data_IF_983273984783
#
_entry.id   IF_983273984783
#
_cell.length_a   1.000
_cell.length_b   1.000
_cell.length_c   1.000
_cell.angle_alpha   90.00
_cell.angle_beta   90.00
_cell.angle_gamma   90.00
#
_symmetry.space_group_name_H-M   'P 1'
#
loop_
_entity.id
_entity.type
_entity.pdbx_description
1 polymer ?
#
# COMPACT_ATOMS: atom_id res chain seq x y z
N UNK A 1 13.49 5.64 -12.35
CA UNK A 1 12.57 6.44 -12.32
C UNK A 1 12.26 6.92 -10.99
N UNK A 2 12.19 8.38 -10.51
CA UNK A 2 11.72 8.91 -9.39
C UNK A 2 10.03 8.52 -9.34
N UNK A 3 9.31 8.56 -8.01
CA UNK A 3 7.84 8.73 -8.07
C UNK A 3 7.60 8.89 -6.74
N UNK A 4 6.48 9.42 -6.26
CA UNK A 4 5.75 10.12 -5.18
C UNK A 4 4.74 10.39 -5.20
N UNK A 5 3.96 10.30 -3.78
CA UNK A 5 2.55 10.81 -3.37
C UNK A 5 2.99 11.03 -1.66
N UNK A 6 1.63 12.18 -1.48
CA UNK A 6 1.92 13.10 -1.03
C UNK A 6 0.86 12.96 0.20
N UNK A 7 0.94 13.05 1.82
CA UNK A 7 0.88 12.89 2.53
C UNK A 7 0.97 13.97 4.32
N UNK A 8 -0.04 14.19 5.03
CA UNK A 8 0.27 15.07 6.14
C UNK A 8 1.10 14.44 7.19
N UNK A 9 2.40 14.61 7.81
CA UNK A 9 2.96 14.38 8.63
C UNK A 9 2.06 14.28 9.85
N UNK A 10 2.49 13.61 10.67
CA UNK A 10 1.31 12.87 12.25
C UNK A 10 1.02 14.25 12.85
N UNK A 11 0.35 13.67 13.58
CA UNK A 11 -0.16 14.57 14.37
C UNK A 11 0.14 15.44 15.45
N UNK A 12 1.17 14.94 16.05
CA UNK A 12 1.88 15.29 16.81
C UNK A 12 3.18 16.28 16.25
N UNK A 13 3.51 16.05 15.01
CA UNK A 13 4.07 17.16 14.35
C UNK A 13 3.33 18.37 13.41
N UNK A 14 1.65 18.10 13.68
CA UNK A 14 1.20 19.18 13.06
C UNK A 14 1.35 20.23 14.71
N UNK A 15 0.94 20.02 15.24
CA UNK A 15 0.93 19.98 17.15
C UNK A 15 2.47 21.52 16.93
N UNK A 16 3.28 20.88 16.85
CA UNK A 16 4.19 21.43 16.73
C UNK A 16 4.45 23.37 16.19
N UNK A 17 3.72 23.08 14.79
CA UNK A 17 3.37 24.70 14.29
C UNK A 17 2.09 24.95 14.05
N UNK A 18 1.33 24.36 14.55
CA UNK A 18 -0.46 25.28 14.62
C UNK A 18 -0.32 24.84 15.99
N UNK A 19 -1.67 26.39 16.05
CA UNK A 19 -3.00 26.56 17.06
C UNK A 19 -3.68 25.72 16.89
N UNK A 20 -4.58 25.58 18.13
CA UNK A 20 -5.81 24.82 17.70
C UNK A 20 -6.60 25.14 16.56
N UNK A 21 -7.24 27.16 16.61
CA UNK A 21 -7.82 27.69 15.46
C UNK A 21 -7.00 27.42 14.12
N UNK A 22 -5.69 27.07 14.09
CA UNK A 22 -5.23 26.31 12.76
C UNK A 22 -5.35 25.17 12.30
N UNK A 23 -5.52 24.26 13.12
CA UNK A 23 -6.00 22.58 12.58
C UNK A 23 -7.11 22.48 11.98
N UNK A 24 -7.01 23.36 10.70
CA UNK A 24 -7.87 23.19 9.67
C UNK A 24 -6.82 22.71 8.29
N UNK A 25 -6.93 21.99 7.44
CA UNK A 25 -6.02 21.54 6.03
C UNK A 25 -5.97 22.83 5.50
N UNK A 26 -6.69 23.78 5.39
CA UNK A 26 -6.80 24.93 4.31
C UNK A 26 -6.80 26.66 5.40
N UNK A 27 -6.21 26.21 6.28
CA UNK A 27 -5.72 27.23 7.66
C UNK A 27 -4.50 27.95 6.57
N UNK A 28 -4.08 29.21 6.63
CA UNK A 28 -2.75 29.22 6.31
C UNK A 28 -1.64 29.10 6.40
N UNK A 29 -1.39 28.63 8.09
CA UNK A 29 -0.42 28.08 8.96
C UNK A 29 -0.42 26.37 8.08
N UNK A 30 -1.11 25.98 7.67
CA UNK A 30 -1.09 24.19 7.56
C UNK A 30 -0.75 24.33 5.39
N UNK A 31 -0.92 25.49 4.65
CA UNK A 31 -0.86 25.94 3.68
C UNK A 31 0.49 26.24 3.57
N UNK A 32 1.15 27.29 4.63
CA UNK A 32 2.32 27.33 4.55
C UNK A 32 3.21 25.97 4.93
N UNK A 33 2.94 25.56 5.44
CA UNK A 33 3.39 23.92 6.02
C UNK A 33 3.44 22.92 5.01
N UNK A 34 3.16 23.43 3.49
CA UNK A 34 2.95 22.40 2.78
C UNK A 34 4.33 22.82 1.22
N UNK A 35 5.23 21.36 1.04
CA UNK A 35 5.89 21.60 0.00
C UNK A 35 5.39 21.68 -1.49
N UNK A 36 4.23 21.68 -1.88
CA UNK A 36 3.53 21.75 -3.21
C UNK A 36 2.61 22.20 -2.95
N UNK A 37 2.46 23.97 -3.29
CA UNK A 37 1.58 24.82 -3.44
C UNK A 37 -0.20 24.52 -3.49
N UNK A 38 -0.56 23.20 -4.82
CA UNK A 38 -1.84 22.72 -5.14
C UNK A 38 -1.77 21.23 -4.00
N UNK A 39 -1.34 20.73 -3.35
CA UNK A 39 -1.28 19.64 -2.94
C UNK A 39 -2.11 19.11 -1.74
N UNK A 40 -2.82 20.07 -0.87
CA UNK A 40 -3.75 19.80 0.18
C UNK A 40 -5.34 19.62 -0.84
N UNK A 41 -5.51 20.13 -1.59
CA UNK A 41 -6.50 19.96 -2.93
C UNK A 41 -6.31 18.40 -3.47
N UNK A 42 -5.07 18.09 -4.07
CA UNK A 42 -5.07 16.96 -4.51
C UNK A 42 -5.15 15.75 -3.37
N UNK A 43 -4.27 16.16 -1.96
CA UNK A 43 -4.43 14.87 -1.06
C UNK A 43 -5.54 14.46 -0.84
N UNK A 44 -7.25 15.71 -0.59
CA UNK A 44 -8.50 15.50 -0.51
C UNK A 44 -9.32 14.88 -1.96
N UNK A 45 -8.92 15.48 -3.14
CA UNK A 45 -9.20 14.57 -4.30
C UNK A 45 -9.40 13.30 -4.42
N UNK A 46 -8.21 12.71 -4.05
CA UNK A 46 -7.20 11.14 -4.39
C UNK A 46 -8.03 10.35 -2.93
N UNK A 47 -8.53 11.33 -2.10
CA UNK A 47 -8.84 10.29 -0.47
C UNK A 47 -10.25 10.41 -0.51
N UNK A 48 -11.02 11.25 -1.47
CA UNK A 48 -12.42 11.29 -1.62
C UNK A 48 -12.65 10.05 -2.74
N UNK A 49 -11.80 9.47 -3.69
CA UNK A 49 -11.87 8.47 -4.42
C UNK A 49 -11.67 7.07 -4.24
N UNK A 50 -11.64 7.43 -3.01
CA UNK A 50 -10.90 5.83 -1.92
C UNK A 50 -11.39 5.51 -0.80
N UNK A 51 -11.52 6.67 0.28
CA UNK A 51 -12.07 6.74 1.29
C UNK A 51 -13.50 7.55 1.41
N UNK A 52 -14.28 7.26 2.71
CA UNK A 52 -15.21 8.26 3.53
C UNK A 52 -14.39 9.33 3.69
N UNK A 53 -15.16 10.60 3.67
CA UNK A 53 -14.83 11.90 4.56
C UNK A 53 -14.04 11.85 5.55
N UNK A 54 -13.37 11.56 6.47
CA UNK A 54 -12.44 11.65 7.73
C UNK A 54 -13.71 12.50 8.47
N UNK A 55 -13.67 13.01 9.72
CA UNK A 55 -14.48 13.08 10.75
C UNK A 55 -13.79 14.94 10.94
N UNK A 56 -12.56 14.40 11.31
CA UNK A 56 -11.72 15.22 11.80
C UNK A 56 -9.99 15.55 11.34
N UNK A 57 -9.12 16.17 11.73
CA UNK A 57 -7.88 16.37 10.99
C UNK A 57 -7.17 15.02 11.33
N UNK A 58 -7.32 14.66 12.45
CA UNK A 58 -6.59 12.93 12.60
C UNK A 58 -6.98 12.14 11.87
N UNK A 59 -8.55 12.15 11.62
CA UNK A 59 -8.69 10.92 10.85
C UNK A 59 -8.40 11.23 9.42
N UNK A 60 -8.37 12.13 8.72
CA UNK A 60 -7.42 13.11 7.73
C UNK A 60 -6.23 12.52 7.78
N UNK A 61 -4.97 13.00 8.76
CA UNK A 61 -3.96 12.57 8.73
C UNK A 61 -3.85 11.41 8.50
N UNK A 62 -4.38 10.38 9.10
CA UNK A 62 -4.90 9.00 8.87
C UNK A 62 -4.37 8.60 8.06
N UNK A 63 -5.71 8.87 7.27
CA UNK A 63 -5.93 7.93 6.00
C UNK A 63 -5.51 8.96 4.61
N UNK A 64 -4.51 9.97 4.86
CA UNK A 64 -3.82 10.62 3.79
C UNK A 64 -2.27 9.40 3.59
N UNK A 65 -1.74 9.15 5.08
CA UNK A 65 -0.63 8.26 5.14
C UNK A 65 -1.18 7.10 4.49
N UNK A 66 -2.24 6.37 4.71
CA UNK A 66 -2.81 5.16 3.95
C UNK A 66 -2.84 5.21 3.01
N UNK A 67 -3.59 6.21 2.22
CA UNK A 67 -3.56 6.47 1.16
C UNK A 67 -1.82 6.78 0.49
N UNK A 68 -1.44 7.23 0.48
CA UNK A 68 0.44 7.36 0.21
C UNK A 68 1.21 5.77 0.25
N UNK A 69 0.87 5.36 1.04
CA UNK A 69 1.41 4.55 1.37
C UNK A 69 0.92 3.30 0.27
N UNK A 70 -0.45 3.04 0.42
CA UNK A 70 -1.12 2.34 -0.65
C UNK A 70 -0.59 2.48 -2.11
N UNK A 71 -0.65 4.05 -2.55
CA UNK A 71 -0.53 4.44 -4.28
C UNK A 71 1.14 3.94 -3.97
N UNK A 72 1.69 4.00 -3.56
CA UNK A 72 3.63 3.90 -3.95
C UNK A 72 3.42 1.92 -3.60
N UNK A 73 3.00 1.43 -2.71
CA UNK A 73 2.72 -0.18 -2.98
C UNK A 73 2.09 -0.39 -4.45
N UNK A 74 1.38 0.25 -4.59
CA UNK A 74 0.93 -0.33 -5.91
C UNK A 74 1.58 -0.59 -7.33
N UNK A 75 2.48 1.45 -7.24
CA UNK A 75 2.96 1.51 -7.97
C UNK A 75 4.43 1.01 -7.96
N UNK A 76 4.84 0.19 -7.16
CA UNK A 76 6.44 -0.43 -6.67
C UNK A 76 6.11 -1.73 -7.20
N UNK A 77 5.14 -2.21 -6.77
CA UNK A 77 4.74 -3.84 -6.77
C UNK A 77 4.15 -4.06 -8.25
N UNK A 78 3.62 -3.39 -8.99
CA UNK A 78 3.69 -3.09 -10.62
C UNK A 78 5.23 -3.39 -11.31
N UNK A 79 6.25 -2.54 -10.67
CA UNK A 79 7.25 -2.91 -11.37
C UNK A 79 8.12 -3.79 -11.13
N UNK A 80 7.86 -4.37 -10.00
CA UNK A 80 8.88 -5.37 -9.55
C UNK A 80 8.01 -6.50 -10.50
N UNK A 81 7.00 -6.91 -10.47
CA UNK A 81 5.84 -7.96 -11.35
C UNK A 81 6.48 -7.68 -12.62
N UNK A 82 7.20 -6.31 -13.53
CA UNK A 82 7.49 -6.41 -14.40
C UNK A 82 8.99 -6.40 -14.97
N UNK A 83 9.36 -6.99 -13.64
CA UNK A 83 11.22 -7.51 -13.58
C UNK A 83 11.50 -7.98 -15.46
N UNK A 84 12.76 -7.09 -15.49
CA UNK A 84 13.41 -7.39 -17.17
C UNK A 84 12.90 -6.12 -17.44
N UNK A 85 11.86 -5.01 -17.61
CA UNK A 85 11.44 -4.05 -18.40
C UNK A 85 11.47 -2.75 -16.97
N UNK A 86 11.59 -3.55 -16.11
CA UNK A 86 11.45 -2.07 -14.79
C UNK A 86 12.52 -2.59 -13.91
N UNK A 87 13.69 -2.21 -13.71
CA UNK A 87 14.74 -3.10 -13.25
C UNK A 87 14.91 -2.06 -11.88
N UNK A 88 14.22 -1.20 -11.56
CA UNK A 88 14.08 -0.64 -10.08
C UNK A 88 13.48 0.75 -9.95
N UNK A 89 13.14 1.32 -8.96
CA UNK A 89 12.07 2.43 -8.93
C UNK A 89 13.30 3.29 -7.48
N UNK A 90 12.83 4.27 -7.15
CA UNK A 90 13.15 5.57 -6.03
C UNK A 90 11.86 5.93 -5.96
N UNK A 91 11.19 5.83 -4.99
CA UNK A 91 10.07 6.64 -3.92
C UNK A 91 10.96 8.25 -3.64
N UNK A 92 10.13 9.56 -4.09
CA UNK A 92 10.89 10.37 -3.64
C UNK A 92 9.34 10.45 -2.08
N UNK A 93 9.96 10.40 -0.75
CA UNK A 93 11.33 10.85 -0.14
C UNK A 93 11.11 10.31 0.74
N UNK A 94 12.64 10.02 1.75
CA UNK A 94 12.60 9.00 2.44
C UNK A 94 12.39 10.00 4.27
N UNK A 95 12.77 11.07 4.05
CA UNK A 95 12.55 12.13 5.09
C UNK A 95 12.67 13.75 4.61
N UNK A 96 11.78 14.55 5.80
CA UNK A 96 11.57 15.78 5.70
C UNK A 96 13.27 16.78 6.13
N UNK A 97 12.93 17.73 5.80
CA UNK A 97 13.96 18.97 6.56
C UNK A 97 13.26 20.10 7.20
N UNK A 98 12.23 20.43 7.35
CA UNK A 98 11.16 20.57 8.44
C UNK A 98 10.50 20.23 8.29
N UNK A 99 9.17 20.77 9.65
CA UNK A 99 8.01 20.23 9.31
C UNK A 99 6.92 20.31 8.69
N UNK A 100 6.67 19.61 7.68
CA UNK A 100 5.86 20.18 6.12
C UNK A 100 4.69 18.57 6.06
N UNK A 101 3.95 18.58 5.05
CA UNK A 101 3.19 17.75 4.59
C UNK A 101 4.10 17.45 3.19
N UNK A 102 4.71 16.77 3.19
CA UNK A 102 5.29 15.63 1.75
C UNK A 102 5.04 14.37 1.13
N UNK A 103 6.25 14.31 0.29
CA UNK A 103 6.09 12.76 -0.13
C UNK A 103 7.13 12.01 1.05
N UNK A 104 7.17 11.92 2.04
CA UNK A 104 8.41 11.48 3.01
C UNK A 104 7.66 10.58 3.57
N UNK A 105 8.63 9.51 3.74
CA UNK A 105 8.12 8.33 4.56
C UNK A 105 8.10 8.62 5.68
N UNK A 106 9.05 9.20 6.14
CA UNK A 106 9.73 9.59 7.50
C UNK A 106 9.01 10.84 7.85
N UNK A 107 8.53 11.80 8.73
CA UNK A 107 8.94 13.41 9.58
C UNK A 107 9.59 14.19 9.83
N UNK A 108 9.71 15.45 9.50
CA UNK A 108 11.00 15.95 10.28
C UNK A 108 11.60 15.78 11.81
N UNK A 109 10.41 15.47 12.85
CA UNK A 109 11.04 14.87 13.80
C UNK A 109 11.32 13.41 13.76
N UNK A 110 11.44 12.42 12.98
CA UNK A 110 12.07 11.16 13.25
C UNK A 110 10.27 10.23 12.96
N UNK A 111 9.58 10.74 13.05
CA UNK A 111 8.23 10.30 13.12
C UNK A 111 7.74 8.96 11.54
N UNK A 112 7.30 8.07 12.11
CA UNK A 112 7.00 7.21 10.77
C UNK A 112 6.25 7.45 10.22
N UNK A 113 5.64 7.32 9.08
CA UNK A 113 4.49 7.52 8.86
C UNK A 113 3.76 5.72 8.16
N UNK A 114 2.45 5.91 7.20
CA UNK A 114 2.24 4.28 6.69
C UNK A 114 3.06 4.16 5.90
N UNK A 115 3.65 5.01 5.32
CA UNK A 115 4.52 4.72 4.10
C UNK A 115 5.41 3.83 4.44
N UNK A 116 6.23 4.31 5.36
CA UNK A 116 7.58 3.34 5.65
C UNK A 116 7.18 2.17 6.25
N UNK A 117 6.12 1.87 6.81
CA UNK A 117 5.85 0.26 7.58
C UNK A 117 4.93 -0.34 6.08
N UNK A 118 4.86 0.38 5.31
CA UNK A 118 4.06 -0.69 3.88
C UNK A 118 5.58 -0.77 3.18
N UNK A 119 6.46 0.38 2.98
CA UNK A 119 7.74 0.33 2.19
C UNK A 119 8.50 -1.16 2.69
N UNK A 120 8.80 -1.38 3.93
CA UNK A 120 8.99 -2.84 4.49
C UNK A 120 8.16 -3.91 3.84
N UNK A 121 7.41 -4.20 3.53
CA UNK A 121 6.60 -5.25 2.80
C UNK A 121 7.19 -5.27 1.65
N UNK A 122 6.80 -4.03 0.98
CA UNK A 122 6.82 -4.09 -0.94
C UNK A 122 8.46 -3.80 -1.29
N UNK A 123 9.34 -3.40 -0.67
CA UNK A 123 10.76 -3.47 -0.97
C UNK A 123 11.55 -4.60 -0.38
N UNK A 124 10.75 -5.87 0.67
CA UNK A 124 11.41 -6.81 0.95
C UNK A 124 12.09 -7.77 0.08
N UNK A 125 13.25 -8.22 0.36
CA UNK A 125 13.71 -9.57 -1.37
C UNK A 125 13.03 -10.39 -1.66
N UNK A 126 11.87 -10.87 -0.88
CA UNK A 126 10.96 -11.62 -1.30
C UNK A 126 9.46 -11.12 -0.93
N UNK A 127 8.65 -10.66 -1.97
CA UNK A 127 7.25 -9.99 -1.63
C UNK A 127 6.83 -10.32 -2.23
N UNK A 128 5.15 -11.04 -1.81
CA UNK A 128 3.94 -10.84 -2.53
C UNK A 128 3.49 -9.98 -2.93
N UNK A 129 2.73 -10.11 -4.12
CA UNK A 129 1.99 -8.73 -4.36
C UNK A 129 0.70 -9.00 -5.08
N UNK A 130 -0.57 -8.39 -5.01
CA UNK A 130 -1.52 -8.73 -5.51
C UNK A 130 -2.13 -7.74 -6.71
N UNK A 131 -2.14 -8.46 -8.06
CA UNK A 131 -2.30 -8.04 -9.34
C UNK A 131 -4.44 -7.74 -9.76
N UNK A 132 -4.71 -7.24 -9.46
CA UNK A 132 -6.30 -6.28 -9.39
C UNK A 132 -6.28 -5.66 -11.00
N UNK A 133 -7.05 -6.24 -11.50
CA UNK A 133 -7.80 -6.07 -13.33
C UNK A 133 -8.81 -6.26 -13.24
N UNK A 134 -10.29 -5.13 -12.64
CA UNK A 134 -11.29 -4.88 -12.71
C UNK A 134 -11.69 -6.38 -11.22
N UNK A 135 -12.58 -7.29 -11.66
CA UNK A 135 -12.68 -8.38 -11.27
C UNK A 135 -11.70 -9.69 -11.19
N UNK A 136 -10.41 -9.49 -12.08
CA UNK A 136 -9.75 -10.44 -12.03
C UNK A 136 -8.85 -10.13 -10.68
N UNK A 137 -7.90 -11.08 -10.04
CA UNK A 137 -7.03 -10.88 -9.40
C UNK A 137 -6.11 -12.45 -10.07
N UNK A 138 -4.95 -12.06 -9.54
CA UNK A 138 -3.63 -12.25 -9.55
C UNK A 138 -2.18 -11.97 -7.95
N UNK A 139 -2.10 -13.15 -7.54
CA UNK A 139 -0.96 -13.28 -7.02
C UNK A 139 0.56 -13.69 -7.50
N UNK A 140 1.31 -12.96 -7.23
CA UNK A 140 2.72 -12.73 -8.04
C UNK A 140 3.15 -12.62 -6.64
N UNK A 141 4.68 -13.26 -6.42
CA UNK A 141 6.05 -13.19 -5.90
C UNK A 141 6.92 -12.86 -6.55
N UNK A 142 7.72 -11.71 -6.18
CA UNK A 142 9.37 -11.46 -6.74
C UNK A 142 10.00 -11.51 -5.96
N UNK A 143 11.30 -12.63 -5.99
CA UNK A 143 12.12 -13.17 -5.91
C UNK A 143 13.49 -12.13 -6.15
N UNK A 144 13.79 -11.56 -5.41
CA UNK A 144 15.13 -10.74 -5.51
C UNK A 144 16.30 -11.24 -4.52
N UNK A 145 16.12 -12.40 -4.05
CA UNK A 145 17.02 -13.18 -3.60
C UNK A 145 18.43 -13.80 -4.77
N UNK A 146 19.56 -14.61 -4.33
CA UNK A 146 20.14 -14.95 -5.43
C UNK A 146 19.68 -16.87 -5.59
N UNK A 147 18.62 -17.06 -4.70
CA UNK A 147 18.03 -18.45 -4.36
C UNK A 147 17.19 -18.68 -4.81
N UNK A 148 16.71 -19.72 -5.33
CA UNK A 148 15.39 -20.78 -6.18
C UNK A 148 14.92 -20.54 -5.03
N UNK A 149 13.48 -20.32 -4.23
CA UNK A 149 12.71 -20.49 -3.40
C UNK A 149 11.04 -21.38 -3.43
N UNK A 150 10.81 -22.02 -2.49
CA UNK A 150 9.49 -22.29 -2.99
C UNK A 150 8.40 -21.83 -2.19
N UNK A 151 7.47 -21.48 -3.01
CA UNK A 151 6.37 -20.31 -2.05
C UNK A 151 5.20 -21.48 -1.94
N UNK A 152 4.51 -21.53 -0.26
CA UNK A 152 3.25 -22.32 -0.64
C UNK A 152 2.16 -21.25 -0.16
N UNK A 153 1.20 -21.06 -0.69
CA UNK A 153 -0.06 -19.98 -0.43
C UNK A 153 -1.26 -20.51 -0.72
N UNK A 154 -1.83 -20.21 0.29
CA UNK A 154 -2.95 -20.23 0.36
C UNK A 154 -3.90 -18.88 -0.13
N UNK A 155 -4.92 -19.19 -1.19
CA UNK A 155 -5.13 -17.67 -1.90
C UNK A 155 -7.02 -18.21 -1.65
N UNK A 156 -7.73 -16.97 -0.82
CA UNK A 156 -8.97 -17.13 -0.51
C UNK A 156 -9.61 -15.53 -1.00
N UNK A 157 -10.63 -15.82 -1.11
CA UNK A 157 -12.38 -14.64 -0.80
C UNK A 157 -12.87 -14.76 0.09
N UNK A 158 -12.93 -13.81 0.97
CA UNK A 158 -13.71 -13.82 2.46
C UNK A 158 -14.53 -12.83 2.59
N UNK A 159 -15.71 -12.58 2.90
CA UNK A 159 -16.54 -11.75 3.86
C UNK A 159 -15.82 -10.56 4.54
N UNK A 160 -16.30 -9.35 5.46
CA UNK A 160 -16.28 -8.51 5.71
C UNK A 160 -16.11 -8.99 7.25
N UNK A 161 -16.80 -10.09 7.62
CA UNK A 161 -16.59 -10.79 8.83
C UNK A 161 -15.82 -12.28 8.78
N UNK A 162 -14.66 -12.14 7.73
CA UNK A 162 -14.12 -12.88 7.41
C UNK A 162 -14.13 -14.69 7.33
N UNK A 163 -15.61 -15.13 6.65
CA UNK A 163 -15.96 -16.21 6.21
C UNK A 163 -15.36 -16.50 4.77
N UNK A 164 -14.91 -17.83 5.09
CA UNK A 164 -14.03 -18.25 3.59
C UNK A 164 -15.57 -18.26 1.92
N UNK A 165 -15.58 -17.68 1.08
CA UNK A 165 -16.26 -18.34 0.08
C UNK A 165 -15.56 -18.96 -1.26
N UNK A 166 -14.43 -18.92 -1.04
CA UNK A 166 -13.79 -20.05 -2.09
C UNK A 166 -12.58 -19.58 -1.61
N UNK A 167 -11.40 -20.77 -1.78
CA UNK A 167 -10.36 -21.17 -1.21
C UNK A 167 -9.43 -21.93 -1.55
N UNK A 168 -8.06 -21.77 -2.08
CA UNK A 168 -7.60 -23.00 -2.57
C UNK A 168 -5.98 -21.94 -2.59
N UNK A 169 -5.27 -23.49 -2.13
CA UNK A 169 -3.78 -23.89 -2.14
C UNK A 169 -3.05 -23.79 -3.15
N UNK A 170 -2.09 -23.08 -3.58
CA UNK A 170 -1.00 -22.91 -4.48
C UNK A 170 0.67 -23.25 -4.29
N UNK A 171 1.22 -24.06 -4.94
CA UNK A 171 3.03 -23.98 -4.27
C UNK A 171 3.82 -24.22 -6.08
N UNK A 172 4.65 -23.25 -6.02
CA UNK A 172 5.38 -22.86 -6.72
C UNK A 172 6.70 -22.60 -6.38
N UNK A 173 7.50 -23.10 -7.31
CA UNK A 173 9.45 -22.65 -7.22
C UNK A 173 9.42 -21.53 -8.31
N UNK A 174 9.56 -20.56 -7.13
CA UNK A 174 10.16 -19.04 -8.01
C UNK A 174 11.57 -19.02 -8.38
N UNK A 175 12.21 -18.84 -9.10
CA UNK A 175 13.84 -18.48 -9.59
C UNK A 175 14.45 -17.21 -9.05
N UNK A 176 15.46 -17.29 -8.93
CA UNK A 176 16.20 -16.41 -8.06
C UNK A 176 16.19 -15.11 -9.12
N UNK A 177 16.46 -14.07 -8.58
CA UNK A 177 16.05 -12.57 -9.39
C UNK A 177 14.63 -12.56 -10.73
N UNK A 178 13.77 -13.15 -9.87
CA UNK A 178 11.98 -13.07 -11.38
C UNK A 178 11.07 -13.11 -10.13
N UNK A 179 10.08 -12.64 -11.26
CA UNK A 179 8.54 -12.16 -10.43
C UNK A 179 8.06 -13.53 -11.11
N UNK A 180 7.13 -14.40 -10.22
CA UNK A 180 6.29 -14.91 -10.81
C UNK A 180 4.91 -15.30 -10.37
N UNK A 181 3.64 -15.37 -11.31
CA UNK A 181 2.21 -15.76 -11.03
C UNK A 181 2.19 -16.89 -10.86
N UNK A 182 1.72 -16.72 -9.08
CA UNK A 182 1.50 -18.19 -8.95
C UNK A 182 -0.10 -18.49 -8.84
N UNK A 183 -0.40 -17.36 -9.09
CA UNK A 183 -2.34 -17.91 -9.54
C UNK A 183 -3.01 -16.66 -9.70
N UNK A 184 -4.15 -17.17 -10.43
CA UNK A 184 -4.54 -16.13 -11.20
C UNK A 184 -6.27 -16.56 -11.53
N UNK A 185 -7.55 -15.76 -11.60
CA UNK A 185 -8.57 -16.20 -11.66
C UNK A 185 -9.45 -14.70 -11.34
N UNK A 186 -10.76 -15.00 -12.34
CA UNK A 186 -11.66 -14.11 -12.70
C UNK A 186 -12.87 -14.40 -11.75
N UNK A 187 -13.16 -13.04 -11.10
CA UNK A 187 -14.08 -13.48 -9.48
C UNK A 187 -15.51 -12.72 -10.14
N UNK A 188 -15.68 -12.50 -11.31
CA UNK A 188 -16.89 -11.88 -11.72
C UNK A 188 -18.66 -12.15 -10.87
N UNK A 189 -18.24 -13.66 -11.24
CA UNK A 189 -19.58 -14.34 -11.06
C UNK A 189 -19.50 -14.51 -9.12
N UNK A 190 -18.56 -14.66 -8.74
CA UNK A 190 -18.64 -15.06 -7.19
C UNK A 190 -19.14 -13.74 -6.29
N UNK A 191 -18.30 -12.52 -6.83
CA UNK A 191 -18.65 -11.35 -6.25
C UNK A 191 -19.73 -10.70 -6.43
N UNK A 192 -20.83 -11.39 -7.80
CA UNK A 192 -21.55 -10.17 -7.96
C UNK A 192 -22.61 -9.94 -6.89
N UNK A 193 -23.04 -8.54 -6.87
CA UNK A 193 -23.51 -8.15 -5.95
C UNK A 193 -23.03 -8.49 -4.69
N UNK A 194 -22.13 -8.73 -4.52
CA UNK A 194 -21.55 -8.38 -2.84
C UNK A 194 -20.06 -8.02 -3.25
N UNK A 195 -19.62 -7.30 -4.31
CA UNK A 195 -18.02 -6.52 -4.65
C UNK A 195 -17.72 -5.58 -3.04
N UNK A 196 -18.69 -4.77 -2.68
CA UNK A 196 -18.10 -4.02 -1.73
C UNK A 196 -18.12 -4.76 0.10
N UNK A 197 -18.20 -6.20 0.09
CA UNK A 197 -18.42 -6.56 0.98
C UNK A 197 -17.90 -7.71 1.09
N UNK A 198 -16.78 -8.18 0.19
CA UNK A 198 -15.90 -9.30 0.10
C UNK A 198 -14.31 -8.31 -0.52
N UNK A 199 -13.53 -9.40 0.12
CA UNK A 199 -11.59 -9.19 -0.58
C UNK A 199 -11.05 -10.58 -0.74
N UNK A 200 -10.04 -10.29 -1.49
CA UNK A 200 -9.17 -11.49 -1.83
C UNK A 200 -7.90 -11.17 -0.94
N UNK A 201 -7.22 -12.45 -0.70
CA UNK A 201 -6.57 -12.29 0.41
C UNK A 201 -5.52 -13.52 0.24
N UNK A 202 -4.18 -13.37 0.23
CA UNK A 202 -2.82 -14.72 -0.21
C UNK A 202 -2.27 -14.57 0.69
N UNK A 203 -2.50 -15.72 1.75
CA UNK A 203 -1.67 -16.17 2.93
C UNK A 203 -0.20 -16.92 2.44
N UNK A 204 0.80 -16.41 2.56
CA UNK A 204 2.01 -17.52 1.78
C UNK A 204 3.00 -17.85 2.84
N UNK A 205 3.70 -18.58 2.05
CA UNK A 205 5.03 -19.11 3.45
C UNK A 205 6.06 -19.37 2.36
N UNK A 206 7.05 -18.90 2.69
CA UNK A 206 8.61 -20.07 2.31
C UNK A 206 9.74 -19.78 3.70
N UNK A 207 10.35 -20.47 2.79
CA UNK A 207 11.82 -20.99 3.88
C UNK A 207 13.28 -19.81 4.13
N UNK A 208 13.82 -19.02 4.07
CA UNK A 208 14.43 -18.11 4.25
C UNK A 208 15.29 -18.35 5.37
N UNK A 209 17.39 -18.87 5.16
CA UNK A 209 18.00 -18.94 5.93
C UNK A 209 17.63 -19.96 7.34
N UNK A 210 16.55 -21.22 6.65
CA UNK A 210 16.53 -22.19 7.65
C UNK A 210 15.38 -21.90 8.04
N UNK A 211 14.54 -21.00 8.34
CA UNK A 211 13.48 -20.44 9.24
C UNK A 211 12.05 -20.58 8.34
N UNK A 212 11.20 -20.60 8.69
CA UNK A 212 10.15 -20.40 7.88
C UNK A 212 9.38 -18.68 8.20
N UNK A 213 9.20 -18.46 7.15
CA UNK A 213 8.12 -16.48 6.81
C UNK A 213 7.51 -16.94 6.19
N UNK A 214 6.08 -16.31 7.01
CA UNK A 214 4.50 -16.18 7.37
C UNK A 214 4.34 -14.50 6.40
N UNK A 215 3.57 -14.38 5.10
CA UNK A 215 3.00 -13.19 4.92
C UNK A 215 2.12 -13.11 4.52
N UNK A 216 1.19 -12.17 4.27
CA UNK A 216 -0.15 -11.89 3.99
C UNK A 216 -0.12 -10.69 3.50
N UNK A 217 -0.89 -10.64 1.95
CA UNK A 217 -1.56 -9.51 0.86
C UNK A 217 -3.14 -9.79 0.61
N UNK A 218 -3.44 -8.53 0.70
CA UNK A 218 -5.00 -8.69 0.67
C UNK A 218 -4.87 -7.52 -0.38
N UNK A 219 -6.27 -7.71 -0.95
CA UNK A 219 -7.24 -6.56 -1.73
C UNK A 219 -8.70 -6.67 -1.85
N UNK A 220 -8.95 -5.32 -1.93
CA UNK A 220 -10.75 -5.26 -2.33
C UNK A 220 -10.95 -4.80 -3.95
N UNK A 221 -12.52 -5.55 -3.88
CA UNK A 221 -12.95 -5.40 -5.57
C UNK A 221 -13.01 -4.16 -5.76
N UNK A 222 -13.60 -3.15 -4.92
CA UNK A 222 -13.90 -2.08 -5.50
C UNK A 222 -13.57 -0.85 -3.92
N UNK A 223 -13.48 0.20 -4.42
CA UNK A 223 -12.66 0.92 -3.14
C UNK A 223 -13.00 1.38 -1.93
N UNK A 224 -12.31 1.07 -0.69
CA UNK A 224 -12.95 0.93 0.25
C UNK A 224 -14.03 2.19 1.00
N UNK A 225 -14.43 3.32 0.27
CA UNK A 225 -15.30 3.82 0.66
C UNK A 225 -16.57 3.29 0.15
N UNK A 226 -17.18 2.51 -0.80
CA UNK A 226 -18.50 1.87 -0.75
C UNK A 226 -18.20 0.41 0.35
#
# INVERSE_FOLDING_TARGET
SEFGFQSLPSIKTIETFTEEKDRNLFSKVMESHQKNPAANGKILYYLSETFRYPRDLSGLTFLSQILQGYAMKVATEHWRRNRGRCMGSIYWQFNDNWPVASWSSMDYYGRYKALHYMAKGFCDNVAGSIEKKETHMGFWISNETLDLITVKAKIAVKTLDFQVLEEQEVSKKVPALSAECLFEKEYKELIAGRDDSVFFVAEYEYEQNGQKVFKKEFETFVPVKY
#
